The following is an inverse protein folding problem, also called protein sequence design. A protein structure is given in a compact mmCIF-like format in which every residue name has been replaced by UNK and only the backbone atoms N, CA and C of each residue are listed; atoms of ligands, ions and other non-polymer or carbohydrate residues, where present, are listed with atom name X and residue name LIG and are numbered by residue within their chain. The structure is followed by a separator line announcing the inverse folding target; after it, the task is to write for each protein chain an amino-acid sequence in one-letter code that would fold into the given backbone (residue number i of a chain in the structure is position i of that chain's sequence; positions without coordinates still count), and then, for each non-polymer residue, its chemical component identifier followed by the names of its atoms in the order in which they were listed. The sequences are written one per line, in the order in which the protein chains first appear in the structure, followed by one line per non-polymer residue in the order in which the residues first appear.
data_IF_714889351486
#
_entry.id   IF_714889351486
#
_cell.length_a   1.000
_cell.length_b   1.000
_cell.length_c   1.000
_cell.angle_alpha   90.00
_cell.angle_beta   90.00
_cell.angle_gamma   90.00
#
_symmetry.space_group_name_H-M   'P 1'
#
loop_
_entity.id
_entity.type
_entity.pdbx_description
1 polymer ?
#
# COMPACT_ATOMS: atom_id res chain seq x y z
N UNK A 1 19.14 -18.81 3.21
CA UNK A 1 18.41 -18.18 4.71
C UNK A 1 17.42 -18.84 4.40
N UNK A 2 16.90 -19.02 6.39
CA UNK A 2 15.57 -19.79 5.95
C UNK A 2 14.45 -18.94 5.82
N UNK A 3 13.09 -19.93 5.40
CA UNK A 3 12.15 -19.50 4.98
C UNK A 3 11.07 -18.41 6.59
N UNK A 4 10.85 -17.17 6.49
CA UNK A 4 10.31 -16.83 7.63
C UNK A 4 9.38 -18.03 7.93
N UNK A 5 9.56 -17.82 9.55
CA UNK A 5 8.67 -18.91 10.41
C UNK A 5 7.72 -18.95 10.58
N UNK A 6 6.66 -19.43 10.35
CA UNK A 6 5.10 -19.15 9.88
C UNK A 6 4.24 -18.58 11.34
N UNK A 7 4.78 -18.51 12.55
CA UNK A 7 4.72 -18.32 13.67
C UNK A 7 4.50 -16.58 13.68
N UNK A 8 5.52 -16.39 13.14
CA UNK A 8 5.19 -14.76 12.55
C UNK A 8 4.66 -14.28 11.66
N UNK A 9 4.36 -14.52 10.39
CA UNK A 9 3.28 -14.41 9.32
C UNK A 9 1.97 -14.78 10.44
N UNK A 10 1.49 -13.81 10.82
CA UNK A 10 -0.26 -14.22 11.18
C UNK A 10 -1.31 -13.39 11.31
N UNK A 11 -0.80 -12.37 9.74
CA UNK A 11 -1.75 -12.15 9.21
C UNK A 11 -2.60 -12.60 7.35
N UNK A 12 -3.70 -12.11 7.76
CA UNK A 12 -4.35 -12.13 6.42
C UNK A 12 -4.98 -10.58 5.84
N UNK A 13 -4.97 -10.82 4.46
CA UNK A 13 -5.35 -9.50 3.92
C UNK A 13 -6.27 -9.65 2.54
N UNK A 14 -6.68 -8.79 2.21
CA UNK A 14 -7.04 -8.99 -0.10
C UNK A 14 -6.65 -7.91 -0.20
N UNK A 15 -6.18 -8.67 -1.77
CA UNK A 15 -5.39 -7.25 -2.64
C UNK A 15 -6.11 -7.55 -3.69
N UNK A 16 -6.47 -5.94 -4.08
CA UNK A 16 -6.99 -5.14 -5.29
C UNK A 16 -6.62 -4.55 -5.65
N UNK A 17 -7.06 -4.33 -6.86
CA UNK A 17 -6.57 -3.47 -8.45
C UNK A 17 -7.74 -1.95 -8.37
N UNK A 18 -7.12 -1.23 -8.72
CA UNK A 18 -8.09 -0.44 -9.35
C UNK A 18 -8.04 -0.56 -10.66
N UNK A 19 -9.47 -1.05 -11.42
CA UNK A 19 -10.09 -0.84 -12.81
C UNK A 19 -11.06 0.43 -13.22
N UNK A 20 -10.99 0.51 -14.96
CA UNK A 20 -11.81 1.43 -14.88
C UNK A 20 -13.27 0.85 -14.82
N UNK A 21 -14.53 1.65 -14.48
CA UNK A 21 -15.39 1.03 -14.18
C UNK A 21 -16.08 1.78 -16.19
N UNK A 22 -17.59 1.29 -16.36
CA UNK A 22 -17.94 0.95 -17.43
C UNK A 22 -18.42 2.98 -17.44
N UNK A 23 -18.54 3.41 -16.94
CA UNK A 23 -19.05 4.94 -16.63
C UNK A 23 -17.81 5.76 -16.18
N UNK A 24 -16.59 5.69 -16.20
CA UNK A 24 -15.52 6.43 -15.59
C UNK A 24 -15.35 6.59 -14.29
N UNK A 25 -16.41 5.85 -13.46
CA UNK A 25 -15.99 5.71 -11.93
C UNK A 25 -14.94 4.26 -11.60
N UNK A 26 -13.36 4.78 -10.89
CA UNK A 26 -13.19 3.38 -10.69
C UNK A 26 -13.38 2.67 -9.54
N UNK A 27 -13.54 1.49 -9.90
CA UNK A 27 -14.14 0.28 -9.00
C UNK A 27 -12.83 -0.55 -8.93
N UNK A 28 -12.55 -1.28 -7.51
CA UNK A 28 -11.78 -2.02 -6.68
C UNK A 28 -12.28 -3.38 -7.20
N UNK A 29 -11.52 -4.23 -7.74
CA UNK A 29 -11.12 -5.55 -8.11
C UNK A 29 -10.74 -6.50 -7.07
N UNK A 30 -10.98 -7.30 -6.89
CA UNK A 30 -10.47 -8.34 -6.01
C UNK A 30 -9.65 -9.50 -6.71
N UNK A 31 -8.41 -9.48 -6.66
CA UNK A 31 -7.18 -10.11 -7.40
C UNK A 31 -6.66 -11.13 -6.51
N UNK A 32 -6.39 -11.27 -5.76
CA UNK A 32 -5.75 -12.15 -4.30
C UNK A 32 -6.29 -12.44 -3.13
N UNK A 33 -6.60 -13.40 -2.63
CA UNK A 33 -6.58 -12.97 -0.95
C UNK A 33 -5.00 -13.65 -0.55
N UNK A 34 -4.56 -12.66 0.41
CA UNK A 34 -3.25 -12.79 0.88
C UNK A 34 -3.31 -13.76 2.45
N UNK A 35 -2.67 -14.77 2.53
CA UNK A 35 -2.44 -15.08 3.62
C UNK A 35 -1.45 -15.42 4.32
N UNK A 36 -1.03 -15.50 5.28
CA UNK A 36 0.12 -15.91 6.12
C UNK A 36 1.46 -15.54 6.11
N UNK A 37 1.21 -13.35 6.16
CA UNK A 37 1.59 -12.55 6.26
C UNK A 37 2.28 -11.56 7.37
N UNK A 38 2.92 -11.19 7.12
CA UNK A 38 3.03 -10.05 8.44
C UNK A 38 2.60 -8.53 7.84
N UNK A 39 2.21 -7.71 8.68
CA UNK A 39 1.71 -6.33 8.17
C UNK A 39 2.59 -5.47 10.33
N UNK A 40 3.55 -4.76 9.66
CA UNK A 40 4.10 -3.83 10.88
C UNK A 40 3.88 -2.29 10.70
N UNK A 41 3.45 -1.66 11.30
CA UNK A 41 3.71 0.14 11.60
C UNK A 41 4.55 -0.08 11.00
N UNK A 42 5.15 1.03 9.98
CA UNK A 42 6.04 1.91 9.94
C UNK A 42 6.04 3.55 9.52
N UNK A 43 7.35 3.82 9.87
CA UNK A 43 7.52 5.57 9.26
C UNK A 43 8.62 6.17 8.60
N UNK A 44 9.18 4.86 7.81
CA UNK A 44 10.50 4.60 6.90
C UNK A 44 9.98 6.00 6.26
N UNK A 45 11.12 6.63 5.16
CA UNK A 45 10.77 7.83 3.96
C UNK A 45 11.36 6.86 3.13
N UNK A 46 10.27 6.80 2.11
CA UNK A 46 11.00 6.37 0.60
C UNK A 46 10.73 7.03 -0.86
N UNK A 47 11.52 7.25 -1.50
CA UNK A 47 11.53 7.78 -2.62
C UNK A 47 11.24 7.23 -3.88
N UNK A 48 10.33 7.88 -4.36
CA UNK A 48 9.88 6.73 -6.10
C UNK A 48 10.66 7.32 -7.18
N UNK A 49 10.25 7.21 -8.47
CA UNK A 49 11.21 7.46 -9.33
C UNK A 49 10.94 8.77 -9.51
N UNK A 50 10.16 9.84 -9.55
CA UNK A 50 9.76 10.69 -9.95
C UNK A 50 10.48 11.65 -8.78
N UNK A 51 11.24 11.01 -7.43
CA UNK A 51 11.69 11.88 -6.46
C UNK A 51 10.72 12.50 -5.40
N UNK A 52 9.48 12.15 -5.46
CA UNK A 52 8.31 12.09 -4.34
C UNK A 52 8.86 11.18 -3.45
N UNK A 53 8.32 12.11 -2.07
CA UNK A 53 8.79 11.18 -1.09
C UNK A 53 7.46 10.62 -0.54
N UNK A 54 7.63 9.42 0.33
CA UNK A 54 6.26 8.94 0.99
C UNK A 54 6.82 8.49 1.98
N UNK A 55 6.16 8.99 2.96
CA UNK A 55 5.92 8.41 4.53
C UNK A 55 5.36 6.94 4.33
N UNK A 56 5.97 5.94 4.76
CA UNK A 56 4.96 4.72 4.33
C UNK A 56 4.41 4.31 6.37
N UNK A 57 2.94 3.64 5.88
CA UNK A 57 2.27 4.08 7.02
C UNK A 57 2.59 2.32 8.08
N UNK A 58 2.92 1.51 6.89
CA UNK A 58 3.07 -0.15 7.27
C UNK A 58 3.87 -0.77 6.16
N UNK A 59 5.03 -1.80 6.41
CA UNK A 59 5.44 -2.14 5.59
C UNK A 59 4.98 -3.71 6.02
N UNK A 60 4.19 -4.67 4.50
CA UNK A 60 3.97 -6.14 4.46
C UNK A 60 5.27 -6.64 4.29
N UNK A 61 5.66 -7.85 5.07
CA UNK A 61 6.32 -9.25 4.91
C UNK A 61 5.66 -10.27 4.21
N UNK A 62 6.06 -10.49 2.93
CA UNK A 62 5.51 -11.49 1.95
C UNK A 62 6.67 -13.00 1.78
N UNK A 63 6.95 -13.92 2.92
CA UNK A 63 7.96 -15.30 2.55
C UNK A 63 6.82 -15.89 1.49
N UNK A 64 7.98 -15.90 0.08
CA UNK A 64 7.80 -16.81 -0.58
C UNK A 64 7.31 -18.11 -1.11
N UNK A 65 7.97 -18.95 0.28
CA UNK A 65 7.49 -20.47 0.47
C UNK A 65 6.51 -20.65 1.82
N UNK A 66 5.81 -19.47 2.55
CA UNK A 66 4.98 -19.63 3.51
C UNK A 66 4.03 -18.83 3.26
N UNK A 67 4.05 -17.60 2.65
CA UNK A 67 2.92 -16.76 2.31
C UNK A 67 2.00 -17.14 1.18
N UNK A 68 0.77 -16.89 0.97
CA UNK A 68 0.08 -17.25 -0.16
C UNK A 68 -0.28 -15.76 -0.95
N UNK A 69 -0.98 -16.03 -2.11
CA UNK A 69 -0.60 -17.17 -3.33
C UNK A 69 0.97 -17.27 -3.27
N UNK A 70 1.43 -18.25 -4.20
CA UNK A 70 2.68 -18.63 -4.34
C UNK A 70 2.65 -17.98 -5.94
N UNK A 71 4.12 -18.08 -5.62
CA UNK A 71 4.73 -17.07 -7.49
C UNK A 71 3.99 -15.80 -7.64
N UNK A 72 3.17 -14.97 -6.43
CA UNK A 72 2.30 -13.97 -7.17
C UNK A 72 3.28 -12.60 -7.06
N UNK A 73 3.17 -11.72 -7.85
CA UNK A 73 3.91 -10.88 -8.37
C UNK A 73 2.97 -9.79 -7.82
N UNK A 74 3.71 -8.52 -7.23
CA UNK A 74 2.69 -7.28 -6.55
C UNK A 74 3.43 -6.36 -7.61
N UNK A 75 2.49 -5.50 -7.53
CA UNK A 75 2.82 -4.55 -8.04
C UNK A 75 2.10 -3.00 -7.84
N UNK A 76 3.24 -2.19 -7.72
CA UNK A 76 2.65 -0.50 -7.26
C UNK A 76 1.69 -0.51 -7.79
N UNK A 77 0.53 0.49 -6.78
CA UNK A 77 -0.45 0.94 -7.07
C UNK A 77 -1.54 -0.21 -6.72
N UNK A 78 -1.17 -1.28 -6.57
CA UNK A 78 -1.57 -2.20 -6.15
C UNK A 78 -2.43 -1.89 -4.92
N UNK A 79 -3.76 -2.46 -3.81
CA UNK A 79 -4.13 -2.07 -2.44
C UNK A 79 -4.28 -3.37 -1.78
N UNK A 80 -3.77 -2.95 -0.74
CA UNK A 80 -4.15 -4.41 0.41
C UNK A 80 -4.83 -3.76 1.23
N UNK A 81 -5.81 -4.19 1.34
CA UNK A 81 -7.12 -4.34 2.46
C UNK A 81 -6.97 -5.36 3.93
N UNK A 82 -6.76 -4.22 4.42
CA UNK A 82 -6.16 -5.32 5.87
C UNK A 82 -6.97 -4.85 7.16
N UNK A 83 -8.18 -5.57 7.67
CA UNK A 83 -9.57 -5.19 8.06
C UNK A 83 -9.74 -4.02 8.06
N UNK A 84 -10.37 -3.79 6.77
CA UNK A 84 -11.27 -2.91 6.17
C UNK A 84 -10.28 -1.11 5.92
N UNK A 85 -9.03 -1.69 6.61
CA UNK A 85 -8.06 -0.06 6.63
C UNK A 85 -7.54 -0.60 5.09
N UNK A 86 -7.47 -0.20 3.86
CA UNK A 86 -7.19 -0.02 2.65
C UNK A 86 -5.61 0.78 2.31
N UNK A 87 -4.85 0.04 2.11
CA UNK A 87 -3.46 0.86 2.02
C UNK A 87 -2.51 0.37 0.25
N UNK A 88 -1.93 1.74 0.11
CA UNK A 88 -1.50 1.17 -1.88
C UNK A 88 -0.51 1.03 -1.46
N UNK A 89 0.42 0.32 -2.09
CA UNK A 89 1.33 -0.42 -2.34
C UNK A 89 1.95 1.25 -3.09
N UNK A 90 3.63 1.11 -2.42
CA UNK A 90 4.44 2.29 -3.25
C UNK A 90 5.57 1.89 -2.79
N UNK A 91 6.10 0.90 -2.43
CA UNK A 91 7.55 0.06 -2.83
C UNK A 91 7.49 -1.64 -2.74
N UNK A 92 8.34 -1.94 -3.69
CA UNK A 92 8.48 -3.35 -3.39
C UNK A 92 9.91 -3.95 -3.71
N UNK A 93 10.52 -4.07 -2.16
CA UNK A 93 11.64 -4.26 -2.36
C UNK A 93 11.94 -6.16 -2.12
N UNK A 94 12.47 -6.79 -3.52
CA UNK A 94 12.93 -7.78 -3.30
C UNK A 94 13.91 -8.27 -2.51
N UNK A 95 14.02 -9.29 -1.34
CA UNK A 95 15.48 -9.74 -0.43
C UNK A 95 14.97 -11.04 -0.91
N UNK A 96 16.54 -11.61 -1.47
CA UNK A 96 17.33 -12.23 -1.59
C UNK A 96 18.23 -13.69 -0.45
N UNK A 97 17.84 -14.47 -1.23
CA UNK A 97 19.28 -15.37 0.03
C UNK A 97 19.97 -15.37 -1.07
N UNK A 98 21.09 -16.18 -0.81
CA UNK A 98 22.11 -16.40 -1.19
C UNK A 98 22.36 -16.77 -2.67
N UNK A 99 20.92 -17.55 -3.41
CA UNK A 99 20.36 -18.20 -4.80
C UNK A 99 19.07 -17.85 -5.43
N UNK A 100 18.32 -17.19 -4.10
CA UNK A 100 16.78 -17.29 -4.74
C UNK A 100 15.95 -16.15 -4.15
N UNK A 101 15.25 -15.01 -4.28
CA UNK A 101 13.89 -14.77 -3.76
C UNK A 101 13.42 -15.41 -2.88
N UNK A 102 13.35 -14.56 -1.16
CA UNK A 102 13.42 -14.92 0.26
C UNK A 102 12.03 -15.05 0.49
N UNK A 103 11.78 -13.74 0.48
CA UNK A 103 10.31 -12.77 0.07
C UNK A 103 10.74 -11.44 0.58
N UNK A 104 9.32 -10.62 0.07
CA UNK A 104 9.32 -9.38 -0.35
C UNK A 104 9.32 -8.28 1.10
N UNK A 105 9.45 -7.17 1.07
CA UNK A 105 9.03 -6.07 1.37
C UNK A 105 8.15 -5.20 0.60
N UNK A 106 7.28 -5.03 1.41
CA UNK A 106 6.19 -4.02 0.64
C UNK A 106 6.35 -2.93 1.25
N UNK A 107 6.47 -1.93 1.00
CA UNK A 107 6.10 -0.29 1.71
C UNK A 107 4.32 0.03 0.88
N UNK A 108 4.44 0.96 1.98
CA UNK A 108 2.79 0.90 2.11
C UNK A 108 2.02 1.87 2.58
N UNK A 109 1.37 2.73 1.85
CA UNK A 109 0.85 4.35 2.58
C UNK A 109 -0.94 4.40 2.65
N UNK A 110 -1.60 5.38 3.17
CA UNK A 110 -2.86 5.13 2.82
C UNK A 110 -3.51 5.21 1.77
N UNK A 111 -4.31 4.38 1.43
CA UNK A 111 -5.21 4.34 0.15
C UNK A 111 -6.58 5.62 0.71
N UNK A 112 -6.05 6.91 -0.04
CA UNK A 112 -7.72 8.33 -0.46
C UNK A 112 -8.17 7.32 -1.99
N UNK A 113 -9.21 6.82 -1.79
CA UNK A 113 -9.60 6.63 -3.30
C UNK A 113 -10.33 8.17 -3.43
N UNK A 114 -9.88 8.36 -4.78
CA UNK A 114 -10.55 10.06 -5.62
C UNK A 114 -11.17 10.93 -4.97
N UNK A 115 -12.86 10.05 -4.52
CA UNK A 115 -13.76 10.85 -3.60
C UNK A 115 -13.21 11.79 -2.54
N UNK A 116 -11.89 11.35 -2.44
CA UNK A 116 -11.50 11.75 -0.63
C UNK A 116 -10.28 12.96 -1.24
N UNK A 117 -10.03 13.32 -2.35
CA UNK A 117 -9.34 14.43 -2.44
C UNK A 117 -10.02 15.35 -3.02
N UNK A 118 -11.31 15.58 -3.25
CA UNK A 118 -11.97 17.08 -3.38
C UNK A 118 -12.20 18.30 -2.23
N UNK A 119 -11.70 17.24 -1.20
CA UNK A 119 -11.46 18.31 0.52
C UNK A 119 -10.01 18.97 0.81
N UNK A 120 -9.11 18.66 0.03
CA UNK A 120 -7.78 19.44 0.43
C UNK A 120 -7.74 21.02 -0.40
N UNK A 121 -8.60 21.03 -1.54
CA UNK A 121 -8.42 22.20 -2.23
C UNK A 121 -9.71 22.99 -1.75
N UNK A 122 -9.45 23.99 -0.82
CA UNK A 122 -10.36 24.68 0.10
C UNK A 122 -10.25 25.42 1.16
N UNK A 123 -8.96 26.24 1.10
CA UNK A 123 -8.57 26.96 1.99
C UNK A 123 -7.23 27.93 1.70
N UNK A 124 -7.97 28.73 0.61
CA UNK A 124 -6.90 30.60 0.79
C UNK A 124 -7.87 31.35 1.35
N UNK A 125 -7.98 31.43 2.55
CA UNK A 125 -9.03 32.38 2.89
C UNK A 125 -8.14 33.86 2.65
N UNK A 126 -8.42 35.06 1.57
CA UNK A 126 -8.61 36.07 1.10
C UNK A 126 -9.09 36.90 2.30
N UNK A 127 -8.34 37.54 3.20
CA UNK A 127 -8.18 38.39 3.94
C UNK A 127 -9.02 39.66 3.06
N UNK A 128 -10.12 40.14 3.82
CA UNK A 128 -10.28 41.44 3.29
C UNK A 128 -10.84 42.29 5.02
N UNK A 129 -9.15 43.34 5.25
CA UNK A 129 -9.62 44.16 5.75
C UNK A 129 -10.34 45.32 4.91
N UNK A 130 -11.00 46.20 6.02
CA UNK A 130 -11.24 47.41 6.24
C UNK A 130 -12.57 47.88 6.43
N UNK A 131 -13.06 48.60 7.49
CA UNK A 131 -13.84 50.07 7.23
C UNK A 131 -14.37 49.86 8.85
N UNK A 132 -13.62 51.05 9.20
CA UNK A 132 -14.28 51.42 10.41
C UNK A 132 -14.93 52.47 10.09
N UNK A 133 -16.02 53.39 10.43
CA UNK A 133 -17.56 54.63 10.66
C UNK A 133 -18.43 53.76 10.89
#
# INVERSE_FOLDING_TARGET
MRAIPKSFLIHEAILLQEVPGEWGAESLEIIAELKRIRIEPSSKLVRDKNNVEWQLLAVMFFDCRNSSPRDFEFKEDQIVDFHGLKHRIVSIEPLYDNKKLHHCEIGMVRYAGKSDNQNRQGGRGGEHQNGWR
#
